data_IF_894377559897
#
_entry.id   IF_894377559897
#
_cell.length_a   1.000
_cell.length_b   1.000
_cell.length_c   1.000
_cell.angle_alpha   90.00
_cell.angle_beta   90.00
_cell.angle_gamma   90.00
#
_symmetry.space_group_name_H-M   'P 1'
#
loop_
_entity.id
_entity.type
_entity.pdbx_description
1 polymer ?
#
# COMPACT_ATOMS: atom_id res chain seq x y z
N UNK A 1 9.83 14.60 -0.13
CA UNK A 1 9.90 14.07 -1.19
C UNK A 1 8.24 13.99 -1.72
N UNK A 2 8.04 14.45 -3.35
CA UNK A 2 6.20 14.06 -3.66
C UNK A 2 6.64 13.52 -5.18
N UNK A 3 5.41 12.40 -5.53
CA UNK A 3 5.62 12.06 -6.39
C UNK A 3 4.36 10.61 -6.16
N UNK A 4 4.12 10.24 -7.65
CA UNK A 4 3.10 9.15 -7.66
C UNK A 4 3.90 7.95 -7.52
N UNK A 5 3.14 7.13 -6.63
CA UNK A 5 3.83 5.88 -6.09
C UNK A 5 3.09 4.17 -7.82
N UNK A 6 4.54 3.94 -7.82
CA UNK A 6 4.06 2.43 -8.47
C UNK A 6 4.62 1.63 -7.37
N UNK A 7 3.90 0.49 -6.87
CA UNK A 7 4.50 -0.75 -6.16
C UNK A 7 4.56 -2.03 -6.95
N UNK A 8 4.95 -2.60 -7.14
CA UNK A 8 5.27 -3.74 -7.92
C UNK A 8 5.01 -5.22 -7.01
N UNK A 9 5.84 -4.96 -6.19
CA UNK A 9 6.53 -5.94 -4.82
C UNK A 9 7.72 -5.46 -4.48
N UNK A 10 7.79 -6.46 -3.18
CA UNK A 10 9.14 -6.37 -2.89
C UNK A 10 10.21 -6.73 -3.21
N UNK A 11 10.30 -7.40 -4.49
CA UNK A 11 11.55 -7.56 -5.45
C UNK A 11 11.73 -6.73 -6.11
N UNK A 12 10.77 -5.42 -6.42
CA UNK A 12 10.57 -4.14 -7.54
C UNK A 12 11.06 -3.64 -6.91
N UNK A 13 11.55 -2.34 -7.86
CA UNK A 13 11.74 -1.14 -7.16
C UNK A 13 10.22 -0.30 -7.30
N UNK A 14 10.00 0.30 -5.58
CA UNK A 14 8.99 1.01 -5.70
C UNK A 14 9.42 2.41 -6.18
N UNK A 15 8.71 2.65 -7.02
CA UNK A 15 9.19 3.59 -7.98
C UNK A 15 8.28 5.37 -7.48
N UNK A 16 8.46 6.34 -7.55
CA UNK A 16 8.38 7.32 -7.06
C UNK A 16 8.42 8.51 -8.31
N UNK A 17 7.55 8.94 -8.86
CA UNK A 17 7.48 9.82 -10.28
C UNK A 17 7.12 10.78 -9.75
N UNK A 18 7.83 11.83 -9.61
CA UNK A 18 7.33 13.61 -9.45
C UNK A 18 6.97 13.83 -10.54
N UNK A 19 6.35 15.34 -10.36
CA UNK A 19 5.85 16.25 -11.47
C UNK A 19 6.26 16.48 -12.67
N UNK A 20 7.70 16.73 -12.83
CA UNK A 20 9.03 16.74 -13.94
C UNK A 20 9.12 15.71 -14.43
N UNK A 21 8.32 14.26 -14.18
CA UNK A 21 8.72 12.99 -14.90
C UNK A 21 9.89 12.29 -14.35
N UNK A 22 10.68 12.89 -13.45
CA UNK A 22 11.79 12.33 -12.96
C UNK A 22 11.16 11.08 -12.02
N UNK A 23 12.25 9.97 -11.82
CA UNK A 23 11.71 8.74 -11.46
C UNK A 23 13.15 8.29 -10.03
N UNK A 24 12.41 8.17 -8.99
CA UNK A 24 13.13 7.45 -7.94
C UNK A 24 12.85 6.08 -7.33
N UNK A 25 13.70 5.04 -6.96
CA UNK A 25 13.12 4.33 -6.63
C UNK A 25 13.52 4.47 -5.08
N UNK A 26 12.48 4.57 -3.83
CA UNK A 26 12.45 4.83 -2.78
C UNK A 26 12.53 3.38 -1.87
N UNK A 27 13.03 1.95 -2.31
CA UNK A 27 13.24 0.94 -1.92
C UNK A 27 14.05 0.56 -0.96
N UNK A 28 15.32 1.29 -1.42
CA UNK A 28 16.54 1.72 -0.32
C UNK A 28 16.42 2.41 0.52
N UNK A 29 15.83 3.34 0.66
CA UNK A 29 15.34 4.04 1.81
C UNK A 29 14.66 3.66 3.01
N UNK A 30 13.68 2.93 2.53
CA UNK A 30 13.01 2.21 3.63
C UNK A 30 14.09 1.26 4.34
N UNK A 31 14.94 0.59 3.70
CA UNK A 31 15.49 -0.92 4.14
C UNK A 31 16.79 0.20 5.36
N UNK A 32 17.69 1.40 4.91
CA UNK A 32 18.12 2.04 4.93
C UNK A 32 17.87 2.67 6.74
N UNK A 33 16.45 3.16 6.14
CA UNK A 33 14.97 3.47 7.58
C UNK A 33 15.31 2.28 8.88
N UNK A 34 14.70 0.69 7.99
CA UNK A 34 14.89 -0.19 8.96
C UNK A 34 16.29 -0.21 9.79
N UNK A 35 17.26 -0.46 9.17
CA UNK A 35 18.65 -0.62 9.54
C UNK A 35 18.70 0.47 10.82
N UNK A 36 18.57 1.99 10.38
CA UNK A 36 18.96 2.67 11.53
C UNK A 36 18.19 2.84 12.68
N UNK A 37 16.67 2.32 12.86
CA UNK A 37 16.31 2.17 13.32
C UNK A 37 16.08 0.50 14.53
N UNK A 38 16.85 -0.54 13.75
CA UNK A 38 17.08 -1.80 14.56
C UNK A 38 17.58 -1.69 16.18
N UNK A 39 16.70 -2.12 16.73
CA UNK A 39 16.99 -2.76 18.70
C UNK A 39 16.88 -1.17 19.25
N UNK A 40 15.74 -0.48 18.29
CA UNK A 40 15.76 0.57 18.84
C UNK A 40 14.25 0.67 19.66
N UNK A 41 13.60 1.75 20.55
CA UNK A 41 12.14 1.84 20.52
C UNK A 41 11.65 2.51 19.44
N UNK A 42 10.59 2.11 18.73
CA UNK A 42 10.17 2.18 17.41
C UNK A 42 8.38 2.31 17.69
N UNK A 43 7.76 3.47 16.96
CA UNK A 43 6.56 2.78 16.71
C UNK A 43 5.70 3.21 15.33
N UNK A 44 4.88 1.99 14.92
CA UNK A 44 4.35 2.42 13.76
C UNK A 44 3.17 2.90 13.83
N UNK A 45 2.61 3.97 12.68
CA UNK A 45 1.42 4.55 12.58
C UNK A 45 0.78 4.26 11.47
N UNK A 46 -0.39 3.55 11.36
CA UNK A 46 -0.50 3.24 10.60
C UNK A 46 -2.41 3.55 9.96
N UNK A 47 -2.07 4.03 9.19
CA UNK A 47 -3.97 4.73 8.66
C UNK A 47 -4.52 4.69 7.79
N UNK A 48 -5.82 4.43 6.76
CA UNK A 48 -5.70 4.16 5.57
C UNK A 48 -5.25 5.13 4.84
N UNK A 49 -5.08 6.21 4.49
CA UNK A 49 -3.92 7.13 3.96
C UNK A 49 -2.56 7.25 3.79
N UNK A 50 -2.20 6.69 5.20
CA UNK A 50 -0.48 6.68 5.51
C UNK A 50 0.14 5.80 6.31
N UNK A 51 1.12 5.54 5.57
CA UNK A 51 1.79 4.32 6.97
C UNK A 51 3.38 5.19 7.33
N UNK A 52 3.74 4.83 8.75
CA UNK A 52 4.98 5.67 9.32
C UNK A 52 6.20 4.46 10.01
N UNK A 53 6.84 4.18 10.06
CA UNK A 53 8.10 3.96 11.02
C UNK A 53 8.63 4.90 11.58
N UNK A 54 8.77 5.09 12.67
CA UNK A 54 9.42 6.05 13.60
C UNK A 54 10.43 5.63 15.03
N UNK A 55 11.44 6.12 15.23
CA UNK A 55 11.95 5.74 16.98
C UNK A 55 10.84 6.42 17.75
N UNK A 56 10.84 5.88 18.75
CA UNK A 56 10.27 6.22 19.75
C UNK A 56 10.75 6.18 21.17
N UNK A 57 10.76 6.92 22.05
CA UNK A 57 11.93 6.61 23.15
C UNK A 57 11.09 6.12 24.08
N UNK A 58 9.80 6.45 24.13
CA UNK A 58 8.61 6.38 25.14
C UNK A 58 7.78 5.14 24.53
N UNK A 59 8.14 4.75 23.25
CA UNK A 59 7.41 3.08 22.74
C UNK A 59 7.92 1.85 23.66
N UNK A 60 6.99 1.00 23.93
CA UNK A 60 7.52 -0.57 24.64
C UNK A 60 7.56 -1.21 23.89
N UNK A 61 7.98 -0.94 22.39
CA UNK A 61 8.24 -1.90 21.51
C UNK A 61 9.76 -1.18 20.86
N UNK A 62 10.05 -2.42 20.33
CA UNK A 62 11.50 -2.07 19.62
C UNK A 62 11.22 -2.84 17.93
N UNK A 63 12.12 -2.22 17.16
CA UNK A 63 12.09 -2.92 15.53
C UNK A 63 13.68 -3.73 15.56
N UNK A 64 12.38 -5.21 15.13
CA UNK A 64 13.61 -6.49 15.17
C UNK A 64 13.80 -6.61 13.67
N UNK A 65 14.90 -6.66 13.25
CA UNK A 65 15.48 -6.40 11.80
C UNK A 65 16.86 -6.96 11.92
N UNK A 66 16.77 -8.45 10.79
CA UNK A 66 18.30 -8.83 10.97
C UNK A 66 18.99 -8.79 9.66
N UNK A 67 18.56 -8.34 8.36
CA UNK A 67 18.90 -8.56 7.29
C UNK A 67 17.46 -7.89 6.01
N UNK A 68 18.30 -7.18 5.27
CA UNK A 68 17.56 -7.17 3.96
C UNK A 68 16.50 -7.93 3.26
N UNK A 69 15.01 -8.43 2.89
CA UNK A 69 14.77 -9.25 2.49
C UNK A 69 14.01 -10.29 3.61
N UNK A 70 14.73 -10.21 4.92
CA UNK A 70 13.99 -11.03 6.11
C UNK A 70 12.86 -10.14 6.48
N UNK A 71 12.14 -10.80 7.68
CA UNK A 71 11.17 -9.91 8.47
C UNK A 71 11.79 -9.22 8.74
N UNK A 72 10.67 -7.91 8.83
CA UNK A 72 10.77 -6.83 10.37
C UNK A 72 9.30 -6.92 11.22
N UNK A 73 9.73 -7.25 12.07
CA UNK A 73 9.32 -6.81 13.41
C UNK A 73 8.94 -5.41 14.35
N UNK A 74 7.72 -5.62 14.54
CA UNK A 74 7.81 -4.55 15.98
C UNK A 74 7.43 -5.79 17.09
N UNK A 75 8.14 -5.66 18.21
CA UNK A 75 8.13 -6.06 19.40
C UNK A 75 8.03 -6.32 20.23
N UNK A 76 6.96 -6.06 21.09
CA UNK A 76 7.28 -6.07 22.78
C UNK A 76 8.45 -6.10 23.46
N UNK A 77 8.52 -4.95 24.00
CA UNK A 77 10.03 -5.08 24.81
C UNK A 77 9.73 -5.51 26.40
N UNK A 78 10.91 -6.60 26.80
CA UNK A 78 11.83 -6.92 26.02
C UNK A 78 11.76 -7.78 25.23
N UNK A 79 12.33 -8.13 24.38
CA UNK A 79 12.11 -8.65 22.37
C UNK A 79 11.25 -10.36 22.98
N UNK A 80 10.14 -10.70 21.97
CA UNK A 80 10.30 -11.89 22.19
C UNK A 80 8.86 -12.56 23.65
N UNK A 81 8.68 -11.02 24.25
CA UNK A 81 6.93 -10.83 25.07
C UNK A 81 5.64 -11.12 23.82
N UNK A 82 5.03 -11.58 25.24
CA UNK A 82 3.36 -11.93 23.72
C UNK A 82 3.32 -10.19 23.34
N UNK A 83 2.99 -10.60 21.95
CA UNK A 83 2.90 -8.73 21.23
C UNK A 83 3.94 -8.73 20.40
N UNK A 84 3.24 -8.94 18.98
CA UNK A 84 4.41 -8.22 17.62
C UNK A 84 3.55 -8.12 16.45
N UNK A 85 4.07 -6.88 15.86
CA UNK A 85 3.63 -6.75 14.47
C UNK A 85 4.22 -6.71 12.89
N UNK A 86 3.96 -7.06 12.28
CA UNK A 86 4.76 -7.55 10.78
C UNK A 86 4.61 -6.46 10.16
N UNK A 87 5.47 -5.30 10.36
CA UNK A 87 5.95 -4.26 9.75
C UNK A 87 5.78 -4.56 8.26
N UNK A 88 6.61 -5.64 7.58
CA UNK A 88 6.36 -5.76 6.10
C UNK A 88 5.03 -5.98 5.61
N UNK A 89 4.20 -6.84 6.32
CA UNK A 89 2.81 -7.09 5.87
C UNK A 89 2.21 -5.64 5.80
N UNK A 90 1.79 -4.89 7.23
CA UNK A 90 1.28 -3.14 6.91
C UNK A 90 1.87 -2.62 6.14
N UNK A 91 3.53 -2.21 5.82
CA UNK A 91 3.96 -1.71 4.56
C UNK A 91 3.30 -2.02 3.07
N UNK A 92 3.33 -3.42 3.37
CA UNK A 92 2.62 -3.79 1.75
C UNK A 92 1.36 -3.46 1.12
N UNK A 93 0.52 -3.78 2.92
CA UNK A 93 -1.13 -3.38 2.49
C UNK A 93 -1.04 -1.80 1.98
N UNK A 94 -0.47 -0.78 2.89
CA UNK A 94 -0.25 0.33 2.46
C UNK A 94 0.38 0.61 1.14
N UNK A 95 1.93 0.38 0.60
CA UNK A 95 1.91 0.21 -0.54
C UNK A 95 0.63 -0.25 -1.53
N UNK A 96 -0.17 -1.32 -1.22
CA UNK A 96 -1.27 -1.49 -2.47
C UNK A 96 -2.40 -0.63 -2.68
N UNK A 97 -2.73 0.13 -1.20
CA UNK A 97 -3.94 0.98 -0.88
C UNK A 97 -2.60 2.45 -1.82
N UNK A 98 -2.05 2.89 -1.27
CA UNK A 98 -1.19 3.84 -1.93
C UNK A 98 -0.93 4.39 -3.43
N UNK A 99 -0.90 2.88 -4.15
CA UNK A 99 -0.47 3.03 -5.31
C UNK A 99 -1.61 3.54 -5.97
N UNK A 100 -0.79 3.73 -7.37
CA UNK A 100 -1.06 5.15 -8.41
C UNK A 100 -1.45 6.63 -7.63
N UNK A 101 -1.41 6.78 -6.28
CA UNK A 101 -1.58 7.66 -5.79
C UNK A 101 -0.25 8.75 -5.54
N UNK A 102 -0.50 10.51 -5.87
CA UNK A 102 0.07 11.35 -5.05
C UNK A 102 0.64 11.23 -3.63
N UNK A 103 1.88 10.63 -3.57
CA UNK A 103 2.34 10.35 -1.93
C UNK A 103 3.27 11.34 -1.88
N UNK A 104 3.49 11.87 -0.80
CA UNK A 104 4.25 12.01 0.39
C UNK A 104 5.38 11.05 0.91
N UNK A 105 6.78 11.37 0.65
CA UNK A 105 7.51 10.72 1.19
C UNK A 105 8.80 11.39 2.22
N UNK A 106 8.65 10.90 3.45
CA UNK A 106 9.02 11.45 4.40
C UNK A 106 10.58 10.60 4.45
N UNK A 107 12.03 11.21 4.46
CA UNK A 107 12.90 10.23 4.91
C UNK A 107 13.59 10.82 5.80
N UNK A 108 13.93 10.52 7.33
CA UNK A 108 14.89 11.24 8.16
C UNK A 108 15.53 10.20 8.51
N UNK A 109 16.54 10.40 10.10
CA UNK A 109 17.45 10.06 10.76
C UNK A 109 16.68 8.80 11.56
N UNK A 110 15.36 8.93 11.91
CA UNK A 110 14.16 8.52 12.80
C UNK A 110 12.86 8.28 12.52
N UNK A 111 13.14 8.38 11.13
CA UNK A 111 11.85 7.92 10.23
C UNK A 111 11.30 7.64 8.90
N UNK A 112 10.78 6.81 8.57
CA UNK A 112 10.49 6.86 7.19
C UNK A 112 8.57 7.08 7.26
N UNK A 113 8.05 7.73 6.35
CA UNK A 113 6.82 7.22 5.89
C UNK A 113 6.45 7.80 4.79
N UNK A 114 5.24 7.09 4.25
CA UNK A 114 4.27 7.22 3.42
C UNK A 114 2.91 7.58 3.33
N UNK A 115 2.78 8.99 3.16
CA UNK A 115 1.49 9.91 3.18
C UNK A 115 0.62 10.25 1.79
N UNK A 116 -0.75 10.11 1.57
CA UNK A 116 -1.34 10.37 0.91
C UNK A 116 -1.18 11.82 0.34
N UNK A 117 -0.89 12.26 -0.74
CA UNK A 117 -1.74 13.54 -0.88
C UNK A 117 -3.25 14.21 -1.78
N UNK A 118 -3.94 15.08 -1.18
CA UNK A 118 -4.86 14.88 -1.77
C UNK A 118 -6.11 14.22 -2.10
N UNK A 119 -6.33 13.05 -0.98
CA UNK A 119 -7.03 11.96 -0.74
C UNK A 119 -8.54 12.25 -0.96
N UNK A 120 -8.93 13.68 -1.08
CA UNK A 120 -10.17 14.08 -1.53
C UNK A 120 -10.81 13.64 -2.67
N UNK A 121 -10.37 13.83 -3.58
CA UNK A 121 -10.41 13.76 -5.24
C UNK A 121 -10.09 12.32 -5.94
N UNK A 122 -9.60 11.68 -4.70
CA UNK A 122 -9.65 10.07 -5.06
C UNK A 122 -10.71 9.27 -4.66
N UNK A 123 -11.19 8.69 -6.05
CA UNK A 123 -12.34 7.72 -6.02
C UNK A 123 -11.88 6.66 -5.03
N UNK A 124 -13.18 6.81 -4.20
CA UNK A 124 -13.18 6.13 -3.07
C UNK A 124 -14.22 4.71 -3.01
N UNK A 125 -14.14 3.46 -2.42
CA UNK A 125 -14.32 2.31 -2.93
C UNK A 125 -14.75 1.83 -1.51
N UNK A 126 -15.96 0.91 -1.26
CA UNK A 126 -16.09 0.31 0.19
C UNK A 126 -15.93 -0.88 0.18
N UNK A 127 -15.63 -1.41 1.06
CA UNK A 127 -15.53 -3.01 1.05
C UNK A 127 -17.09 -3.69 1.29
N UNK A 128 -17.28 -4.62 0.80
CA UNK A 128 -18.35 -5.28 0.15
C UNK A 128 -18.35 -7.11 0.29
N UNK A 129 -17.94 -7.72 -0.23
CA UNK A 129 -17.54 -9.30 0.48
C UNK A 129 -15.97 -9.75 0.94
N UNK A 130 -15.60 -9.51 2.48
CA UNK A 130 -14.26 -10.23 2.90
C UNK A 130 -13.37 -8.68 2.32
N UNK A 131 -12.45 -8.79 1.98
CA UNK A 131 -11.66 -7.95 1.45
C UNK A 131 -11.64 -7.15 0.07
N UNK A 132 -12.57 -7.76 -0.63
CA UNK A 132 -13.05 -6.77 -2.07
C UNK A 132 -13.87 -6.24 -1.82
N UNK A 133 -13.83 -4.69 -2.80
CA UNK A 133 -14.27 -3.17 -2.53
C UNK A 133 -15.61 -3.50 -3.85
N UNK A 134 -16.16 -3.08 -3.31
CA UNK A 134 -17.91 -3.06 -4.59
C UNK A 134 -17.43 -1.78 -5.33
N UNK A 135 -17.17 -2.28 -6.85
CA UNK A 135 -17.21 -0.96 -7.91
C UNK A 135 -18.78 -0.43 -8.31
N UNK A 136 -18.78 1.11 -7.52
CA UNK A 136 -20.24 1.48 -8.21
C UNK A 136 -20.73 1.51 -9.36
N UNK A 137 -22.01 1.92 -9.95
CA UNK A 137 -22.07 1.33 -11.21
C UNK A 137 -21.74 2.42 -12.66
N UNK A 138 -21.80 2.15 -13.11
CA UNK A 138 -20.85 3.48 -14.00
C UNK A 138 -19.52 3.68 -14.20
N UNK A 139 -18.57 3.21 -12.75
CA UNK A 139 -17.39 3.03 -12.68
C UNK A 139 -16.38 2.35 -13.43
N UNK A 140 -17.03 1.23 -13.53
CA UNK A 140 -16.24 0.07 -14.71
C UNK A 140 -15.39 0.77 -15.75
N UNK A 141 -16.25 1.40 -16.45
CA UNK A 141 -16.31 2.40 -17.71
C UNK A 141 -15.39 3.51 -17.46
N UNK A 142 -16.04 4.26 -16.52
CA UNK A 142 -15.42 5.71 -16.12
C UNK A 142 -14.11 6.05 -15.50
N UNK A 143 -14.04 4.77 -14.32
CA UNK A 143 -12.56 4.76 -13.53
C UNK A 143 -12.11 3.43 -13.79
N UNK A 144 -12.39 2.41 -14.17
CA UNK A 144 -11.66 1.34 -14.44
C UNK A 144 -11.62 1.04 -15.94
N UNK A 145 -12.47 1.51 -16.72
CA UNK A 145 -11.99 1.79 -17.84
C UNK A 145 -12.31 0.48 -18.70
N UNK A 146 -12.85 -0.69 -18.12
CA UNK A 146 -13.38 -2.04 -18.79
C UNK A 146 -13.64 -1.54 -20.09
N UNK A 147 -12.82 -2.68 -21.07
CA UNK A 147 -12.75 -2.57 -22.48
C UNK A 147 -12.03 -1.66 -23.21
N UNK A 148 -10.88 -0.93 -22.70
CA UNK A 148 -10.05 -0.08 -22.94
C UNK A 148 -8.63 -0.62 -23.09
N UNK A 149 -8.82 -2.14 -22.97
CA UNK A 149 -7.54 -3.23 -23.37
C UNK A 149 -6.21 -2.60 -22.61
N UNK A 150 -5.07 -2.17 -23.00
CA UNK A 150 -4.05 -1.52 -21.39
C UNK A 150 -4.71 -0.60 -20.72
N UNK A 151 -5.66 0.04 -21.18
CA UNK A 151 -5.83 1.14 -20.13
C UNK A 151 -6.98 1.17 -18.94
N UNK A 152 -6.91 -0.71 -19.47
CA UNK A 152 -8.51 -0.95 -18.63
C UNK A 152 -7.11 -1.40 -17.01
N UNK A 153 -7.97 -1.22 -16.05
CA UNK A 153 -7.75 -1.22 -14.35
C UNK A 153 -7.32 -2.61 -14.27
N UNK A 154 -5.93 -3.00 -13.52
CA UNK A 154 -5.67 -4.65 -13.37
C UNK A 154 -6.43 -5.20 -11.91
N UNK A 155 -6.93 -4.04 -11.19
CA UNK A 155 -7.14 -4.65 -10.04
C UNK A 155 -8.74 -4.73 -10.43
N UNK A 156 -9.60 -4.99 -11.69
CA UNK A 156 -10.50 -5.12 -11.50
C UNK A 156 -11.34 -6.77 -11.62
N UNK A 157 -12.00 -6.98 -11.14
CA UNK A 157 -12.35 -8.95 -10.91
C UNK A 157 -13.69 -8.69 -11.52
N UNK A 158 -14.13 -9.17 -12.10
CA UNK A 158 -15.92 -9.82 -12.41
C UNK A 158 -16.12 -10.87 -11.79
N UNK A 159 -17.38 -10.99 -11.09
CA UNK A 159 -18.01 -12.47 -10.68
C UNK A 159 -19.59 -12.32 -10.59
N UNK A 160 -20.20 -13.73 -10.36
CA UNK A 160 -21.69 -13.64 -10.30
C UNK A 160 -22.73 -12.39 -9.87
N UNK A 161 -21.94 -11.87 -8.57
CA UNK A 161 -23.03 -11.01 -8.02
C UNK A 161 -22.05 -9.30 -8.59
N UNK A 162 -21.51 -8.70 -9.67
CA UNK A 162 -21.09 -7.91 -10.73
C UNK A 162 -19.46 -7.94 -10.34
N UNK A 163 -18.66 -6.62 -10.27
CA UNK A 163 -17.75 -5.76 -10.04
C UNK A 163 -17.70 -5.55 -8.91
N UNK A 164 -16.20 -6.00 -8.68
CA UNK A 164 -15.47 -5.93 -7.78
C UNK A 164 -13.89 -5.38 -7.65
N UNK A 165 -13.18 -4.70 -7.14
CA UNK A 165 -12.09 -4.15 -6.53
C UNK A 165 -10.85 -5.31 -6.07
N UNK A 166 -10.00 -5.92 -7.00
CA UNK A 166 -8.95 -6.50 -6.02
C UNK A 166 -8.40 -5.75 -5.29
N UNK A 167 -7.79 -4.65 -5.54
CA UNK A 167 -6.60 -3.68 -5.06
C UNK A 167 -6.32 -3.91 -3.47
N UNK A 168 -7.42 -3.60 -2.46
CA UNK A 168 -7.40 -3.72 -1.06
C UNK A 168 -7.31 -5.25 -0.72
N UNK A 169 -7.82 -6.45 -1.22
CA UNK A 169 -7.39 -7.75 -0.99
C UNK A 169 -5.94 -8.14 -1.31
N UNK A 170 -5.17 -8.56 0.07
CA UNK A 170 -3.84 -8.58 0.41
C UNK A 170 -3.38 -9.06 -0.64
N UNK A 171 -3.95 -10.79 -0.38
CA UNK A 171 -3.40 -11.83 -1.27
C UNK A 171 -3.88 -11.56 -3.05
N UNK A 172 -4.95 -11.21 -3.37
CA UNK A 172 -5.18 -11.22 -4.62
C UNK A 172 -4.55 -9.98 -5.60
N UNK A 173 -4.32 -8.71 -4.48
CA UNK A 173 -4.19 -7.53 -5.11
C UNK A 173 -2.11 -7.90 -5.64
N UNK A 174 -1.69 -8.91 -4.74
CA UNK A 174 -0.25 -9.32 -4.91
C UNK A 174 -0.37 -9.94 -6.42
N UNK A 175 -1.01 -10.88 -6.26
CA UNK A 175 -0.73 -11.68 -7.32
C UNK A 175 -1.07 -11.36 -8.52
N UNK A 176 -2.37 -10.27 -8.67
CA UNK A 176 -2.49 -8.90 -9.78
C UNK A 176 -1.30 -8.28 -10.19
N UNK A 177 -0.86 -7.89 -9.25
CA UNK A 177 0.35 -7.26 -9.45
C UNK A 177 1.58 -7.71 -10.26
N UNK A 178 1.99 -8.85 -9.63
CA UNK A 178 2.90 -10.12 -10.08
C UNK A 178 2.94 -10.25 -11.75
N UNK A 179 1.39 -10.52 -11.72
CA UNK A 179 1.17 -11.37 -12.99
C UNK A 179 1.19 -9.70 -14.00
N UNK A 180 0.49 -8.53 -13.76
CA UNK A 180 0.82 -7.07 -14.57
C UNK A 180 2.55 -6.73 -14.38
N UNK A 181 3.05 -6.94 -14.04
CA UNK A 181 4.87 -7.25 -13.79
C UNK A 181 5.48 -7.93 -14.39
N UNK A 182 5.04 -9.32 -14.34
CA UNK A 182 4.89 -10.58 -15.56
C UNK A 182 4.83 -9.89 -17.14
N UNK A 183 3.96 -9.22 -17.24
CA UNK A 183 3.70 -8.94 -18.58
C UNK A 183 2.19 -9.58 -19.34
N UNK A 184 1.52 -10.79 -17.84
CA UNK A 184 0.49 -11.23 -18.21
C UNK A 184 -0.74 -11.47 -18.57
N UNK A 185 -0.82 -9.79 -18.53
CA UNK A 185 -2.63 -9.32 -18.15
C UNK A 185 -2.43 -8.28 -19.73
N UNK A 186 -3.55 -8.45 -20.53
CA UNK A 186 -3.94 -7.42 -21.23
C UNK A 186 -4.50 -6.16 -20.58
N UNK A 187 -4.87 -6.01 -19.28
CA UNK A 187 -4.86 -4.86 -18.42
C UNK A 187 -3.62 -4.03 -18.19
N UNK A 188 -3.49 -2.74 -17.68
CA UNK A 188 -2.24 -1.88 -17.94
C UNK A 188 -2.11 -1.56 -16.83
N UNK A 189 -3.38 -0.55 -16.48
CA UNK A 189 -3.42 0.52 -15.35
C UNK A 189 -3.59 0.13 -14.04
N UNK A 190 -2.87 0.54 -13.23
CA UNK A 190 -3.22 0.53 -11.64
C UNK A 190 -3.90 1.60 -11.63
N UNK A 191 -5.12 1.73 -11.01
CA UNK A 191 -6.04 2.35 -10.54
C UNK A 191 -5.89 3.28 -9.46
N UNK A 192 -6.24 4.59 -9.06
CA UNK A 192 -5.53 5.67 -7.55
C UNK A 192 -6.46 5.62 -7.01
N UNK A 193 -7.61 4.62 -6.83
CA UNK A 193 -8.82 4.52 -6.16
C UNK A 193 -8.48 4.46 -4.45
N UNK A 194 -9.04 4.75 -3.70
CA UNK A 194 -8.87 4.80 -2.13
C UNK A 194 -10.06 3.90 -1.76
N UNK A 195 -9.47 2.86 -0.32
CA UNK A 195 -10.41 2.72 0.48
C UNK A 195 -11.62 3.51 1.67
N UNK A 196 -12.71 3.82 1.80
CA UNK A 196 -13.21 4.46 2.84
C UNK A 196 -13.85 3.97 3.36
N UNK A 197 -13.36 2.45 3.72
CA UNK A 197 -13.53 1.46 5.12
C UNK A 197 -14.67 0.84 4.76
N UNK A 198 -15.60 -0.24 6.00
CA UNK A 198 -16.65 -0.50 6.09
C UNK A 198 -18.28 -0.19 5.13
N UNK A 199 -18.39 -0.25 4.88
CA UNK A 199 -20.21 0.14 4.47
C UNK A 199 -20.82 -0.07 5.86
N UNK A 200 -21.13 0.67 6.84
CA UNK A 200 -21.92 0.63 7.92
C UNK A 200 -23.34 -0.19 7.22
N UNK A 201 -23.51 -1.36 7.77
CA UNK A 201 -25.03 -1.72 7.67
C UNK A 201 -26.01 -1.68 8.71
N UNK A 202 -26.57 -0.21 7.75
CA UNK A 202 -27.24 0.47 8.44
C UNK A 202 -27.79 1.64 8.24
N UNK A 203 -28.44 1.70 6.97
CA UNK A 203 -29.04 2.26 5.96
C UNK A 203 -29.36 1.65 5.34
N UNK A 204 -30.39 0.59 5.14
CA UNK A 204 -31.47 0.20 4.11
C UNK A 204 -33.12 0.51 4.63
#
# INVERSE_FOLDING_TARGET
>A
MIGTLEYLGWQRPWTLTAEDGSTRDISADFWDAAERLKGKPTSMDARGDSIALRADPASEYELIFETRGEGILISKMPSFRWGFSNVLYYFEQHMHNLNSRRIEVEIAEDRFALIARDAEDTPAVYYSDGNLAAIPEGWERSICRVGEGKNTCIFFTAGAGGFSCAKFSGPMGRMLLERHAAGQMNAGRIGNCRIAGRKDSGDG
#
